data_IF_832517899398
#
_entry.id   IF_832517899398
#
_cell.length_a   1.000
_cell.length_b   1.000
_cell.length_c   1.000
_cell.angle_alpha   90.00
_cell.angle_beta   90.00
_cell.angle_gamma   90.00
#
_symmetry.space_group_name_H-M   'P 1'
#
loop_
_entity.id
_entity.type
_entity.pdbx_description
1 polymer ?
#
# COMPACT_ATOMS: atom_id res chain seq x y z
N UNK A 1 21.64 -16.90 28.80
CA UNK A 1 20.56 -17.23 27.47
C UNK A 1 20.33 -15.79 26.47
N UNK A 2 21.49 -15.39 25.91
CA UNK A 2 20.71 -14.57 24.71
C UNK A 2 20.09 -15.11 23.25
N UNK A 3 19.08 -14.47 22.22
CA UNK A 3 18.33 -14.15 21.15
C UNK A 3 16.81 -14.67 21.69
N UNK A 4 15.88 -14.15 20.53
CA UNK A 4 16.31 -13.71 19.56
C UNK A 4 15.32 -12.25 19.48
N UNK A 5 15.90 -11.19 18.51
CA UNK A 5 15.68 -10.43 17.44
C UNK A 5 14.27 -9.46 17.63
N UNK A 6 13.99 -8.77 18.19
CA UNK A 6 12.84 -7.91 18.06
C UNK A 6 12.11 -7.72 16.39
N UNK A 7 11.85 -8.66 16.61
CA UNK A 7 10.72 -8.15 14.73
C UNK A 7 9.96 -6.74 15.01
N UNK A 8 10.89 -5.58 14.33
CA UNK A 8 10.47 -5.12 14.31
C UNK A 8 9.23 -4.65 13.24
N UNK A 9 8.40 -4.08 13.99
CA UNK A 9 6.92 -4.20 13.54
C UNK A 9 7.09 -3.48 12.12
N UNK A 10 6.71 -4.03 11.39
CA UNK A 10 6.76 -2.79 9.98
C UNK A 10 5.56 -1.84 9.92
N UNK A 11 6.26 -0.50 10.05
CA UNK A 11 5.44 0.05 10.36
C UNK A 11 4.96 1.11 9.18
N UNK A 12 3.79 1.05 8.27
CA UNK A 12 3.44 1.66 7.89
C UNK A 12 2.83 3.19 7.47
N UNK A 13 3.13 3.72 9.20
CA UNK A 13 3.17 5.41 9.24
C UNK A 13 4.24 6.03 8.22
N UNK A 14 5.32 5.54 8.21
CA UNK A 14 6.31 6.25 7.00
C UNK A 14 6.33 5.83 5.75
N UNK A 15 5.35 4.89 5.26
CA UNK A 15 4.80 4.92 4.01
C UNK A 15 4.18 6.12 3.48
N UNK A 16 4.63 6.84 1.94
CA UNK A 16 3.67 7.78 1.74
C UNK A 16 2.76 7.43 0.44
N UNK A 17 1.44 7.15 0.43
CA UNK A 17 0.91 6.99 -0.65
C UNK A 17 0.35 8.71 -1.22
N UNK A 18 0.79 8.34 -2.62
CA UNK A 18 0.87 9.09 -3.36
C UNK A 18 -0.48 8.78 -4.22
N UNK A 19 -1.77 9.87 -3.84
CA UNK A 19 -2.92 9.60 -4.98
C UNK A 19 -2.50 10.03 -6.70
N UNK A 20 -2.44 9.42 -7.61
CA UNK A 20 -2.22 9.63 -9.11
C UNK A 20 -3.84 9.93 -9.44
N UNK A 21 -4.54 11.14 -9.57
CA UNK A 21 -6.07 11.53 -10.03
C UNK A 21 -5.69 11.20 -11.48
N UNK A 22 -4.78 11.14 -12.68
CA UNK A 22 -4.92 11.48 -13.73
C UNK A 22 -4.87 9.68 -14.39
N UNK A 23 -4.17 8.68 -13.54
CA UNK A 23 -4.11 7.61 -13.94
C UNK A 23 -5.53 6.41 -12.58
N UNK A 24 -6.08 7.59 -11.66
CA UNK A 24 -7.10 7.09 -10.85
C UNK A 24 -6.44 6.05 -10.00
N UNK A 25 -5.37 6.35 -9.85
CA UNK A 25 -4.27 4.97 -8.77
C UNK A 25 -4.01 5.51 -7.68
N UNK A 26 -3.94 4.60 -6.51
CA UNK A 26 -3.28 4.86 -5.53
C UNK A 26 -2.09 4.10 -5.76
N UNK A 27 -0.62 4.98 -5.58
CA UNK A 27 0.63 4.11 -5.31
C UNK A 27 1.33 4.54 -4.49
N UNK A 28 2.16 3.55 -3.60
CA UNK A 28 3.05 3.29 -2.40
C UNK A 28 3.99 2.62 -2.76
N UNK A 29 5.26 3.44 -2.79
CA UNK A 29 6.08 3.24 -2.94
C UNK A 29 7.73 2.88 -1.33
N UNK A 30 8.20 1.61 -1.53
CA UNK A 30 9.31 1.18 -0.31
C UNK A 30 10.17 0.03 -0.91
N UNK A 31 11.42 0.92 -0.46
CA UNK A 31 12.66 0.55 -1.05
C UNK A 31 13.13 -0.05 -1.98
N UNK A 32 12.18 1.05 -3.41
CA UNK A 32 12.03 0.45 -4.95
C UNK A 32 11.42 -0.90 -5.28
N UNK A 33 10.47 -1.04 -4.33
CA UNK A 33 9.20 -2.01 -4.67
C UNK A 33 8.00 -1.17 -4.51
N UNK A 34 6.65 -1.14 -5.70
CA UNK A 34 5.88 -0.48 -5.52
C UNK A 34 4.45 -0.95 -5.20
N UNK A 35 3.78 -1.03 -4.71
CA UNK A 35 1.95 -1.12 -4.52
C UNK A 35 1.30 -0.28 -5.28
N UNK A 36 0.03 -0.61 -6.16
CA UNK A 36 -0.63 0.30 -6.32
C UNK A 36 -2.28 -0.40 -6.46
N UNK A 37 -3.11 0.45 -6.47
CA UNK A 37 -4.69 0.67 -5.72
C UNK A 37 -5.43 1.36 -7.05
N UNK A 38 -5.57 0.29 -8.13
CA UNK A 38 -6.30 0.89 -8.86
C UNK A 38 -8.08 1.14 -8.54
N UNK A 39 -8.86 2.38 -8.36
CA UNK A 39 -9.79 3.29 -8.51
C UNK A 39 -10.47 3.54 -9.54
N UNK A 40 -12.02 3.49 -9.66
CA UNK A 40 -12.50 4.18 -11.10
C UNK A 40 -13.74 5.62 -10.13
N UNK A 41 -13.54 6.26 -10.11
CA UNK A 41 -14.34 7.71 -9.45
C UNK A 41 -15.44 7.87 -10.43
N UNK A 42 -16.39 8.06 -9.70
CA UNK A 42 -17.79 8.10 -10.94
C UNK A 42 -18.76 9.15 -9.78
N UNK A 43 -18.26 10.68 -9.64
CA UNK A 43 -19.16 11.40 -8.87
C UNK A 43 -18.94 11.53 -7.44
N UNK A 44 -19.33 11.11 -6.60
CA UNK A 44 -19.26 11.26 -5.28
C UNK A 44 -18.78 9.18 -4.91
N UNK A 45 -18.90 8.61 -6.25
CA UNK A 45 -18.48 7.27 -5.73
C UNK A 45 -17.27 6.76 -6.09
N UNK A 46 -16.19 5.87 -5.25
CA UNK A 46 -14.96 5.53 -6.06
C UNK A 46 -15.67 4.36 -5.78
N UNK A 47 -14.84 3.22 -6.48
CA UNK A 47 -14.87 1.73 -6.73
C UNK A 47 -13.34 1.15 -6.75
N UNK A 48 -13.21 0.56 -5.74
CA UNK A 48 -11.74 0.07 -5.68
C UNK A 48 -11.80 -0.94 -7.01
N UNK A 49 -11.26 -1.01 -8.08
CA UNK A 49 -11.23 -1.71 -9.15
C UNK A 49 -10.01 -3.30 -8.96
N UNK A 50 -8.90 -3.23 -8.47
CA UNK A 50 -7.73 -4.02 -8.47
C UNK A 50 -6.48 -3.58 -7.70
N UNK A 51 -5.94 -4.23 -6.82
CA UNK A 51 -4.81 -4.01 -5.88
C UNK A 51 -4.09 -4.84 -6.23
N UNK A 52 -2.49 -4.12 -7.33
CA UNK A 52 -1.32 -4.83 -7.25
C UNK A 52 -0.27 -4.59 -6.22
N UNK A 53 -0.18 -5.46 -5.39
CA UNK A 53 0.75 -5.77 -4.10
C UNK A 53 1.63 -6.56 -4.40
N UNK A 54 2.91 -6.45 -4.76
CA UNK A 54 3.90 -7.07 -4.89
C UNK A 54 4.23 -8.52 -3.69
N UNK A 55 4.71 -9.69 -3.60
CA UNK A 55 5.06 -10.19 -2.74
C UNK A 55 5.51 -9.71 -1.60
N UNK A 56 6.49 -9.05 -1.69
CA UNK A 56 7.87 -8.53 -0.89
C UNK A 56 6.63 -7.64 0.06
N UNK A 57 5.36 -7.10 -0.24
CA UNK A 57 4.42 -6.42 0.39
C UNK A 57 3.43 -7.08 1.28
N UNK A 58 3.26 -8.74 0.92
CA UNK A 58 2.36 -9.31 1.41
C UNK A 58 2.66 -9.36 3.00
N UNK A 59 1.64 -9.18 3.87
CA UNK A 59 1.97 -9.98 4.85
C UNK A 59 2.41 -8.41 5.76
N UNK A 60 2.48 -7.13 5.35
CA UNK A 60 2.78 -6.43 5.62
C UNK A 60 2.03 -5.08 5.85
N UNK A 61 0.84 -5.27 5.69
CA UNK A 61 -0.80 -4.86 5.79
C UNK A 61 -0.64 -3.57 4.79
N UNK A 62 0.16 -3.13 3.77
CA UNK A 62 0.14 -2.22 2.59
C UNK A 62 -1.10 -2.37 1.60
N UNK A 63 -2.12 -3.65 1.77
CA UNK A 63 -3.08 -3.08 0.79
C UNK A 63 -4.51 -2.23 1.94
N UNK A 64 -4.19 -2.76 3.06
CA UNK A 64 -4.76 -1.66 4.27
C UNK A 64 -4.95 -0.17 4.15
N UNK A 65 -3.60 -0.36 4.01
CA UNK A 65 -2.95 0.79 4.11
C UNK A 65 -3.45 2.12 2.27
N UNK A 66 -3.56 0.96 1.33
CA UNK A 66 -4.03 1.76 0.13
C UNK A 66 -5.10 2.06 0.23
N UNK A 67 -6.17 1.25 0.72
CA UNK A 67 -7.50 1.64 0.87
C UNK A 67 -7.88 2.31 1.67
N UNK A 68 -7.15 3.07 2.69
CA UNK A 68 -7.72 4.15 3.99
C UNK A 68 -8.38 5.01 3.97
#
# INVERSE_FOLDING_TARGET
MLTRAGKRAFSTDALKVVNNVARQQFTTALQGVEATLSYEASGKKITYNSTDVPPEFQGKGIGKLLAQ
#
